data_IF_149582535696
#
_entry.id   IF_149582535696
#
_cell.length_a   1.000
_cell.length_b   1.000
_cell.length_c   1.000
_cell.angle_alpha   90.00
_cell.angle_beta   90.00
_cell.angle_gamma   90.00
#
_symmetry.space_group_name_H-M   'P 1'
#
loop_
_entity.id
_entity.type
_entity.pdbx_description
1 polymer ?
#
# COMPACT_ATOMS: atom_id res chain seq x y z
N UNK A 1 14.35 -10.75 2.85
CA UNK A 1 15.09 -9.74 2.24
C UNK A 1 14.44 -8.51 2.01
N UNK A 2 14.49 -7.60 2.54
CA UNK A 2 13.99 -6.35 2.06
C UNK A 2 14.62 -5.74 0.53
N UNK A 3 13.89 -5.47 -0.33
CA UNK A 3 14.70 -5.13 -1.51
C UNK A 3 13.71 -3.34 -1.94
N UNK A 4 14.62 -2.11 -2.24
CA UNK A 4 13.80 -1.07 -2.54
C UNK A 4 13.26 -1.50 -4.01
N UNK A 5 12.12 -0.96 -3.89
CA UNK A 5 11.49 -0.68 -5.42
C UNK A 5 11.92 0.50 -6.32
N UNK A 6 11.90 0.97 -7.63
CA UNK A 6 12.18 1.98 -7.88
C UNK A 6 10.64 2.41 -8.51
N UNK A 7 9.64 1.71 -8.51
CA UNK A 7 8.14 1.56 -8.65
C UNK A 7 7.30 1.12 -8.12
N UNK A 8 5.82 1.79 -7.76
CA UNK A 8 4.96 0.50 -7.55
C UNK A 8 3.98 0.48 -8.55
N UNK A 9 4.74 0.61 -9.40
CA UNK A 9 3.38 0.52 -11.03
C UNK A 9 3.12 -1.02 -11.08
N UNK A 10 4.06 -2.34 -10.39
CA UNK A 10 3.39 -3.66 -10.50
C UNK A 10 1.97 -3.47 -9.75
N UNK A 11 1.77 -2.82 -8.71
CA UNK A 11 0.24 -2.66 -8.50
C UNK A 11 -0.95 -2.54 -9.34
N UNK A 12 -0.56 -2.04 -10.20
CA UNK A 12 -1.97 -1.89 -11.10
C UNK A 12 -2.31 -2.67 -11.74
N UNK A 13 -1.76 -3.74 -11.94
CA UNK A 13 -2.17 -5.10 -11.99
C UNK A 13 -3.00 -6.10 -11.06
N UNK A 14 -3.19 -5.65 -9.59
CA UNK A 14 -4.15 -6.21 -9.07
C UNK A 14 -5.51 -5.59 -9.11
N UNK A 15 -6.55 -6.58 -9.13
CA UNK A 15 -7.67 -6.45 -9.47
C UNK A 15 -8.75 -7.31 -8.70
N UNK A 16 -10.26 -6.94 -8.26
CA UNK A 16 -10.72 -7.66 -7.89
C UNK A 16 -10.34 -8.50 -6.65
N UNK A 17 -9.93 -7.71 -5.66
CA UNK A 17 -8.90 -8.33 -4.72
C UNK A 17 -9.39 -7.32 -2.97
N UNK A 18 -9.08 -8.39 -2.09
CA UNK A 18 -8.84 -7.63 -0.86
C UNK A 18 -7.50 -6.86 -0.81
N UNK A 19 -7.38 -6.20 0.23
CA UNK A 19 -6.05 -5.08 0.40
C UNK A 19 -6.18 -5.04 2.05
N UNK A 20 -5.36 -5.34 2.80
CA UNK A 20 -4.90 -5.19 4.14
C UNK A 20 -4.17 -3.97 4.20
N UNK A 21 -4.24 -3.16 4.87
CA UNK A 21 -3.35 -1.32 4.87
C UNK A 21 -3.14 -1.37 6.55
N UNK A 22 -2.05 -1.63 6.50
CA UNK A 22 -1.51 -1.23 8.53
C UNK A 22 -0.60 0.03 8.57
N UNK A 23 -1.14 0.93 9.17
CA UNK A 23 -0.36 2.15 9.22
C UNK A 23 0.31 2.82 10.54
N UNK A 24 1.31 2.88 10.68
CA UNK A 24 2.16 2.60 11.98
C UNK A 24 3.33 4.04 11.98
N UNK A 25 3.13 4.29 13.35
CA UNK A 25 3.64 5.87 13.46
C UNK A 25 4.52 5.45 14.77
N UNK A 26 6.25 6.43 15.25
CA UNK A 26 6.60 5.95 16.36
C UNK A 26 7.22 4.55 17.30
N UNK A 27 8.36 4.65 16.37
CA UNK A 27 8.66 2.91 16.99
C UNK A 27 7.99 1.87 16.55
N UNK A 28 7.32 2.16 15.20
CA UNK A 28 6.37 0.75 14.63
C UNK A 28 4.94 0.70 15.86
N UNK A 29 4.75 1.42 16.53
CA UNK A 29 2.97 1.63 16.74
C UNK A 29 2.27 1.28 15.71
N UNK A 30 1.55 0.69 15.95
CA UNK A 30 0.44 0.21 14.37
C UNK A 30 -1.18 1.20 15.09
N UNK A 31 -1.33 1.91 14.55
CA UNK A 31 -2.07 3.14 14.76
C UNK A 31 -3.83 3.20 13.72
N UNK A 32 -3.12 2.43 13.18
CA UNK A 32 -4.33 1.90 12.12
C UNK A 32 -4.45 0.68 11.27
N UNK A 33 -5.80 0.14 11.02
CA UNK A 33 -6.14 -0.83 10.28
C UNK A 33 -6.94 -0.80 9.35
N UNK A 34 -6.89 -0.91 8.34
CA UNK A 34 -8.08 -0.90 7.43
C UNK A 34 -8.08 -2.34 6.34
N UNK A 35 -8.61 -3.13 6.41
CA UNK A 35 -9.03 -4.02 5.59
C UNK A 35 -10.53 -3.73 4.53
N UNK A 36 -10.28 -3.74 3.24
CA UNK A 36 -11.85 -3.44 2.11
C UNK A 36 -11.49 -4.37 0.88
N UNK A 37 -12.45 -4.77 0.42
CA UNK A 37 -12.67 -4.76 -1.23
C UNK A 37 -12.17 -3.90 -2.04
N UNK A 38 -11.45 -4.42 -2.76
CA UNK A 38 -11.45 -3.34 -4.50
C UNK A 38 -11.66 -3.94 -5.67
N UNK A 39 -12.26 -3.53 -6.87
CA UNK A 39 -12.67 -3.84 -7.87
C UNK A 39 -11.38 -3.37 -8.58
N UNK A 40 -10.60 -1.81 -8.65
CA UNK A 40 -9.45 -1.89 -9.50
C UNK A 40 -8.51 -0.87 -8.57
N UNK A 41 -7.35 -0.88 -8.80
CA UNK A 41 -6.28 -0.03 -8.44
C UNK A 41 -5.92 0.70 -9.29
N UNK A 42 -5.92 2.35 -9.19
CA UNK A 42 -4.56 3.03 -9.94
C UNK A 42 -3.08 3.24 -9.17
N UNK A 43 -2.37 3.09 -9.95
CA UNK A 43 -0.86 3.71 -9.44
C UNK A 43 -0.96 5.11 -9.99
N UNK A 44 -0.49 5.84 -9.63
CA UNK A 44 -0.41 7.57 -9.78
C UNK A 44 1.31 7.72 -9.17
N UNK A 45 2.20 8.45 -9.58
CA UNK A 45 2.97 9.08 -9.14
C UNK A 45 2.95 9.43 -7.68
N UNK A 46 1.63 10.33 -7.18
CA UNK A 46 1.45 10.36 -5.98
C UNK A 46 0.74 9.87 -4.84
N UNK A 47 0.00 9.35 -5.68
CA UNK A 47 -1.28 8.26 -4.78
C UNK A 47 -1.60 7.07 -5.45
N UNK A 48 -1.88 5.99 -4.86
CA UNK A 48 -2.71 4.70 -5.17
C UNK A 48 -3.96 5.04 -4.68
N UNK A 49 -4.88 4.54 -5.70
CA UNK A 49 -6.40 4.98 -5.99
C UNK A 49 -6.78 3.58 -5.73
N UNK A 50 -7.86 3.29 -4.99
CA UNK A 50 -8.66 1.86 -4.80
C UNK A 50 -9.95 2.26 -5.63
N UNK A 51 -10.86 1.44 -6.36
CA UNK A 51 -12.21 2.16 -6.48
C UNK A 51 -12.84 0.78 -6.18
N UNK A 52 -14.03 0.75 -5.42
CA UNK A 52 -14.61 -0.35 -4.31
C UNK A 52 -15.68 -0.62 -5.73
N UNK A 53 -16.39 -2.24 -5.40
CA UNK A 53 -17.33 -2.01 -5.99
C UNK A 53 -18.62 -1.24 -6.09
N UNK A 54 -18.71 -0.25 -5.08
CA UNK A 54 -19.65 0.50 -5.00
C UNK A 54 -18.93 1.51 -5.94
N UNK A 55 -18.40 2.28 -6.35
CA UNK A 55 -18.16 3.15 -6.56
C UNK A 55 -16.95 4.40 -5.83
N UNK A 56 -16.94 3.75 -4.15
CA UNK A 56 -16.18 4.40 -3.58
C UNK A 56 -14.85 4.54 -3.83
N UNK A 57 -14.21 5.49 -3.89
CA UNK A 57 -12.48 5.60 -3.84
C UNK A 57 -12.15 5.78 -2.67
N UNK A 58 -10.96 4.77 -2.47
CA UNK A 58 -9.78 5.02 -1.65
C UNK A 58 -8.92 5.38 -1.82
N UNK A 59 -8.15 6.57 -1.16
CA UNK A 59 -7.34 7.44 -1.74
C UNK A 59 -5.71 7.00 -0.80
N UNK A 60 -4.91 6.57 -1.12
CA UNK A 60 -3.63 6.65 -0.18
C UNK A 60 -2.22 7.20 -0.89
N UNK A 61 -2.34 8.70 -0.15
CA UNK A 61 -0.94 9.60 -0.68
C UNK A 61 0.33 8.89 -0.75
N UNK A 62 0.96 8.60 -1.43
CA UNK A 62 2.22 7.92 -1.47
C UNK A 62 3.19 8.59 -1.57
N UNK A 63 3.01 10.12 -2.01
CA UNK A 63 4.54 11.26 -1.85
C UNK A 63 5.10 11.41 -0.94
N UNK A 64 4.15 11.19 -0.10
CA UNK A 64 4.33 10.89 1.66
C UNK A 64 5.60 9.66 2.26
N UNK A 65 6.03 9.12 1.16
CA UNK A 65 6.47 7.83 1.79
C UNK A 65 7.42 7.42 0.20
N UNK A 66 8.99 8.24 0.31
CA UNK A 66 10.06 8.67 -0.61
C UNK A 66 10.41 6.68 -1.07
N UNK A 67 10.28 5.92 -0.18
CA UNK A 67 10.89 4.38 0.17
C UNK A 67 10.37 3.42 0.52
N UNK A 68 9.57 3.53 -0.57
CA UNK A 68 8.83 1.86 -1.46
C UNK A 68 10.09 0.41 -1.17
N UNK A 69 9.20 -0.51 -0.39
CA UNK A 69 10.28 -1.70 -0.74
C UNK A 69 8.90 -2.84 -0.49
N UNK A 70 9.82 -3.87 -1.36
CA UNK A 70 9.26 -4.98 -1.09
C UNK A 70 10.03 -6.04 -0.27
N UNK A 71 8.82 -6.87 0.84
CA UNK A 71 9.60 -8.29 1.01
C UNK A 71 9.62 -9.54 0.47
N UNK A 72 11.17 -9.76 -0.20
CA UNK A 72 11.04 -10.62 -0.79
C UNK A 72 10.33 -12.39 -0.20
N UNK A 73 10.47 -12.26 1.18
CA UNK A 73 9.98 -13.37 2.15
C UNK A 73 8.48 -13.58 2.08
N UNK A 74 7.96 -12.26 1.87
CA UNK A 74 6.19 -12.39 1.65
C UNK A 74 6.39 -11.67 0.45
N UNK A 75 5.22 -12.85 -0.53
CA UNK A 75 4.79 -12.08 -1.58
C UNK A 75 3.29 -11.58 -1.25
N UNK A 76 3.33 -10.24 -1.83
CA UNK A 76 1.99 -9.43 -2.22
C UNK A 76 2.05 -8.61 -0.92
N UNK A 77 3.55 -8.14 -0.23
CA UNK A 77 3.69 -7.53 0.77
C UNK A 77 4.52 -6.70 0.67
N UNK A 78 3.90 -4.96 1.02
CA UNK A 78 4.61 -3.99 0.14
C UNK A 78 4.72 -2.75 1.63
N UNK A 79 5.95 -2.09 1.33
CA UNK A 79 6.01 -1.67 2.23
C UNK A 79 6.21 0.14 2.08
N UNK A 80 6.00 0.93 2.58
CA UNK A 80 5.84 2.23 2.26
C UNK A 80 6.43 2.92 3.42
N UNK A 81 7.77 3.79 3.50
CA UNK A 81 8.10 4.16 5.10
C UNK A 81 8.56 5.94 5.09
N UNK A 82 8.39 6.34 5.77
CA UNK A 82 9.02 7.86 6.13
C UNK A 82 9.80 7.79 7.19
N UNK A 83 10.04 9.06 7.52
CA UNK A 83 10.87 8.91 8.51
C UNK A 83 10.41 8.68 9.75
N UNK A 84 8.56 8.89 9.86
CA UNK A 84 8.28 8.71 11.04
C UNK A 84 6.85 7.73 11.47
N UNK A 85 6.46 7.37 10.08
CA UNK A 85 5.26 6.52 9.42
C UNK A 85 6.13 5.30 8.56
N UNK A 86 5.48 4.31 8.90
CA UNK A 86 5.39 3.25 7.80
C UNK A 86 4.26 2.59 7.56
N UNK A 87 3.77 2.29 6.16
CA UNK A 87 2.18 1.82 5.53
C UNK A 87 2.56 0.46 4.71
N UNK A 88 2.45 -0.70 5.48
CA UNK A 88 2.01 -2.01 4.90
C UNK A 88 1.32 -2.15 3.92
N UNK A 89 1.20 -2.73 3.13
CA UNK A 89 -0.07 -3.21 1.89
C UNK A 89 0.36 -4.18 1.78
N UNK A 90 -0.82 -5.00 1.97
CA UNK A 90 -1.51 -6.37 2.24
C UNK A 90 -1.91 -6.85 1.04
N UNK A 91 -1.83 -7.94 0.13
CA UNK A 91 -2.87 -8.44 -0.64
C UNK A 91 -3.06 -9.83 -0.79
N UNK A 92 -3.86 -10.32 0.35
CA UNK A 92 -3.99 -11.68 0.54
C UNK A 92 -4.61 -12.47 -1.10
#
# INVERSE_FOLDING_TARGET
MEKQLNSLSALSNYQNRQVTLNYYQDDDMMVKRDGFHFQSIQVTETALIFTKINGTLVKIDIKDYPHPSINTDFQNYYTLRNHENHLDIYFP
#
